data_IF_065546851474
#
_entry.id   IF_065546851474
#
_cell.length_a   1.000
_cell.length_b   1.000
_cell.length_c   1.000
_cell.angle_alpha   90.00
_cell.angle_beta   90.00
_cell.angle_gamma   90.00
#
_symmetry.space_group_name_H-M   'P 1'
#
loop_
_entity.id
_entity.type
_entity.pdbx_description
1 polymer ?
#
# COMPACT_ATOMS: atom_id res chain seq x y z
N UNK A 1 20.04 11.84 27.09
CA UNK A 1 19.98 11.81 25.52
C UNK A 1 18.73 11.58 24.70
N UNK A 2 18.39 12.78 24.61
CA UNK A 2 16.85 13.39 24.46
C UNK A 2 16.71 12.58 22.75
N UNK A 3 16.16 11.94 22.80
CA UNK A 3 15.67 11.28 21.00
C UNK A 3 14.88 12.23 20.30
N UNK A 4 15.50 13.02 19.67
CA UNK A 4 14.43 13.58 18.59
C UNK A 4 14.25 12.67 17.69
N UNK A 5 12.52 12.17 17.83
CA UNK A 5 11.44 11.60 16.85
C UNK A 5 11.47 12.86 15.81
N UNK A 6 12.20 12.92 14.85
CA UNK A 6 12.05 13.81 13.61
C UNK A 6 11.00 13.10 12.82
N UNK A 7 9.29 13.65 12.80
CA UNK A 7 8.38 13.06 12.38
C UNK A 7 8.57 13.18 10.95
N UNK A 8 9.46 12.00 10.44
CA UNK A 8 9.43 12.61 8.60
C UNK A 8 7.85 12.00 7.84
N UNK A 9 7.38 13.35 7.64
CA UNK A 9 5.65 13.12 7.12
C UNK A 9 6.17 13.16 5.45
N UNK A 10 5.76 11.58 5.24
CA UNK A 10 5.65 11.38 3.67
C UNK A 10 4.10 12.20 3.50
N UNK A 11 4.52 12.82 2.54
CA UNK A 11 3.20 13.66 1.86
C UNK A 11 2.21 12.24 1.27
N UNK A 12 0.92 12.56 1.82
CA UNK A 12 0.25 11.76 0.90
C UNK A 12 -0.58 12.69 -0.29
N UNK A 13 -0.16 11.49 -1.65
CA UNK A 13 -0.66 12.57 -3.05
C UNK A 13 -2.46 12.31 -2.34
N UNK A 14 -3.00 13.15 -2.60
CA UNK A 14 -4.57 13.02 -2.21
C UNK A 14 -5.44 12.87 -3.41
N UNK A 15 -4.82 13.31 -4.94
CA UNK A 15 -5.15 12.77 -5.79
C UNK A 15 -5.19 11.50 -6.35
N UNK A 16 -4.18 10.71 -6.34
CA UNK A 16 -4.46 9.18 -6.29
C UNK A 16 -5.33 8.67 -5.45
N UNK A 17 -5.61 8.73 -4.46
CA UNK A 17 -6.25 9.03 -3.06
C UNK A 17 -7.84 8.81 -3.79
N UNK A 18 -8.03 9.75 -4.45
CA UNK A 18 -9.48 9.70 -4.91
C UNK A 18 -9.59 9.01 -6.22
N UNK A 19 -8.51 9.07 -6.55
CA UNK A 19 -8.60 7.94 -7.81
C UNK A 19 -8.48 6.78 -7.52
N UNK A 20 -8.38 6.34 -6.41
CA UNK A 20 -7.76 4.70 -5.34
C UNK A 20 -9.36 4.35 -5.41
N UNK A 21 -9.74 5.56 -4.32
CA UNK A 21 -11.21 5.34 -4.05
C UNK A 21 -12.45 5.30 -5.08
N UNK A 22 -12.02 6.36 -6.05
CA UNK A 22 -13.25 6.05 -7.72
C UNK A 22 -12.96 4.24 -8.10
N UNK A 23 -12.28 4.27 -7.95
CA UNK A 23 -11.68 2.49 -8.71
C UNK A 23 -12.30 1.82 -8.17
N UNK A 24 -11.59 1.72 -6.28
CA UNK A 24 -13.16 0.78 -5.69
C UNK A 24 -14.14 0.69 -6.03
N UNK A 25 -14.63 1.90 -5.76
CA UNK A 25 -16.41 2.32 -5.76
C UNK A 25 -16.81 1.48 -7.24
N UNK A 26 -16.07 1.99 -8.42
CA UNK A 26 -16.53 1.66 -9.61
C UNK A 26 -16.60 -0.30 -10.01
N UNK A 27 -15.48 -0.79 -9.04
CA UNK A 27 -15.21 -2.02 -8.89
C UNK A 27 -16.23 -2.90 -8.57
N UNK A 28 -17.30 -2.27 -7.49
CA UNK A 28 -18.54 -2.40 -6.81
C UNK A 28 -17.47 -3.80 -5.84
N UNK A 29 -16.32 -2.97 -5.15
CA UNK A 29 -15.80 -3.85 -3.59
C UNK A 29 -15.81 -2.40 -2.91
N UNK A 30 -17.15 -1.87 -2.43
CA UNK A 30 -16.91 -0.91 -1.52
C UNK A 30 -18.46 -0.33 -1.37
N UNK A 31 -19.45 -0.68 -0.64
CA UNK A 31 -20.96 -0.13 -0.55
C UNK A 31 -21.14 1.35 -1.11
N UNK A 32 -20.36 2.04 -0.56
CA UNK A 32 -20.40 3.65 -0.80
C UNK A 32 -19.65 4.38 -1.23
N UNK A 33 -18.93 5.91 -1.62
CA UNK A 33 -17.98 6.28 -1.79
C UNK A 33 -17.22 6.57 -0.28
N UNK A 34 -18.18 6.94 0.57
CA UNK A 34 -17.17 7.15 1.91
C UNK A 34 -16.73 5.91 2.19
N UNK A 35 -17.05 5.00 2.37
CA UNK A 35 -16.82 3.54 2.50
C UNK A 35 -15.01 3.12 2.04
N UNK A 36 -15.33 3.39 0.36
CA UNK A 36 -13.93 3.91 -0.70
C UNK A 36 -13.19 4.54 -0.36
N UNK A 37 -13.15 5.85 0.18
CA UNK A 37 -12.46 6.30 0.31
C UNK A 37 -11.70 6.38 2.21
N UNK A 38 -12.11 5.62 3.07
CA UNK A 38 -12.04 4.99 3.83
C UNK A 38 -10.43 4.12 3.99
N UNK A 39 -11.20 3.00 2.98
CA UNK A 39 -10.41 1.98 2.80
C UNK A 39 -8.60 2.58 1.92
N UNK A 40 -8.91 3.74 0.71
CA UNK A 40 -7.77 4.46 -0.17
C UNK A 40 -6.89 5.07 0.73
N UNK A 41 -7.85 5.68 2.04
CA UNK A 41 -6.89 6.51 2.77
C UNK A 41 -6.05 5.81 4.20
N UNK A 42 -6.76 4.52 4.15
CA UNK A 42 -6.08 3.59 5.11
C UNK A 42 -5.20 2.69 4.71
N UNK A 43 -5.17 2.29 3.10
CA UNK A 43 -4.11 1.97 2.25
C UNK A 43 -2.35 2.83 2.11
N UNK A 44 -3.43 4.03 1.65
CA UNK A 44 -2.16 5.28 1.02
C UNK A 44 -1.51 5.54 2.78
N UNK A 45 -1.67 5.86 4.14
CA UNK A 45 -1.23 5.63 4.85
C UNK A 45 -0.37 4.54 4.91
N UNK A 46 -1.04 3.34 5.06
CA UNK A 46 -0.21 2.07 4.95
C UNK A 46 0.80 1.88 3.97
N UNK A 47 1.01 3.17 2.44
CA UNK A 47 2.39 3.07 1.67
C UNK A 47 3.03 3.70 2.40
N UNK A 48 2.58 5.09 2.44
CA UNK A 48 3.63 6.00 3.21
C UNK A 48 4.55 5.66 4.39
N UNK A 49 3.79 4.71 5.53
CA UNK A 49 4.66 4.30 6.60
C UNK A 49 5.91 2.86 6.01
N UNK A 50 5.38 2.74 4.93
CA UNK A 50 6.04 1.37 4.15
C UNK A 50 7.03 1.87 3.37
N UNK A 51 6.79 3.38 2.79
CA UNK A 51 8.12 3.99 2.17
C UNK A 51 9.25 4.74 3.39
N UNK A 52 8.41 4.35 4.53
CA UNK A 52 9.40 5.46 6.00
C UNK A 52 10.48 4.18 6.41
N UNK A 53 10.21 3.09 6.27
CA UNK A 53 10.45 1.60 6.86
C UNK A 53 9.49 0.08 6.47
N UNK A 54 10.11 -0.72 7.49
CA UNK A 54 9.01 -1.83 7.28
C UNK A 54 7.87 -1.48 8.08
N UNK A 55 6.77 -2.21 7.69
CA UNK A 55 5.95 -2.44 8.02
C UNK A 55 4.95 -3.76 8.07
N UNK A 56 4.05 -4.16 8.93
CA UNK A 56 3.55 -5.65 9.25
C UNK A 56 1.99 -4.96 8.85
N UNK A 57 1.52 -5.52 8.28
CA UNK A 57 0.11 -5.51 8.06
C UNK A 57 -0.70 -6.84 7.13
N UNK A 58 -2.04 -6.89 7.41
CA UNK A 58 -2.58 -7.88 6.83
C UNK A 58 -3.67 -7.60 5.76
N UNK A 59 -4.28 -8.52 4.86
CA UNK A 59 -5.30 -8.24 3.76
C UNK A 59 -5.53 -9.54 2.76
N UNK A 60 -6.64 -9.57 2.42
CA UNK A 60 -7.69 -10.73 2.41
C UNK A 60 -7.13 -10.70 0.65
N UNK A 61 -6.85 -12.10 0.49
CA UNK A 61 -6.13 -12.11 -0.88
C UNK A 61 -7.40 -12.20 -2.03
N UNK A 62 -7.93 -12.90 -3.16
CA UNK A 62 -8.62 -13.17 -3.66
C UNK A 62 -9.40 -14.13 -3.48
N UNK A 63 -8.47 -15.31 -3.10
CA UNK A 63 -9.16 -16.96 -3.05
C UNK A 63 -9.87 -16.72 -0.85
N UNK A 64 -9.64 -15.68 -0.46
CA UNK A 64 -10.41 -15.23 0.36
C UNK A 64 -9.40 -15.66 1.87
N UNK A 65 -8.53 -16.10 1.69
CA UNK A 65 -7.19 -16.22 2.42
C UNK A 65 -6.93 -14.76 3.27
N UNK A 66 -6.68 -14.82 4.17
CA UNK A 66 -6.07 -13.93 5.16
C UNK A 66 -4.46 -13.73 4.92
N UNK A 67 -3.51 -13.20 4.56
CA UNK A 67 -2.24 -12.76 4.38
C UNK A 67 -1.99 -12.25 5.61
N UNK A 68 -1.30 -12.38 6.23
CA UNK A 68 -0.09 -11.30 7.24
C UNK A 68 1.28 -11.02 6.34
N UNK A 69 1.55 -9.74 6.14
CA UNK A 69 2.73 -9.50 5.60
C UNK A 69 3.66 -8.46 6.02
N UNK A 70 5.21 -8.47 5.71
CA UNK A 70 6.13 -7.70 6.21
C UNK A 70 6.66 -6.89 4.92
N UNK A 71 5.88 -5.54 5.14
CA UNK A 71 6.24 -4.99 3.64
C UNK A 71 6.99 -3.77 3.90
N UNK A 72 8.35 -3.45 2.85
CA UNK A 72 8.83 -2.21 2.98
C UNK A 72 8.41 -1.35 1.06
N UNK A 73 9.04 -0.23 1.59
CA UNK A 73 9.10 0.21 0.15
C UNK A 73 10.22 1.38 0.15
N UNK A 74 10.92 1.02 1.48
CA UNK A 74 12.14 2.16 1.41
C UNK A 74 13.41 1.37 0.62
N UNK A 75 14.29 1.63 -0.42
CA UNK A 75 15.35 1.34 -1.15
C UNK A 75 16.35 1.18 -0.36
N UNK A 76 16.92 1.30 0.64
CA UNK A 76 18.04 0.74 1.47
C UNK A 76 17.35 -0.19 2.27
N UNK A 77 16.37 -1.46 2.12
CA UNK A 77 15.83 -2.04 2.90
C UNK A 77 15.74 -3.39 1.71
N UNK A 78 16.28 -3.50 0.57
CA UNK A 78 15.82 -4.49 -0.48
C UNK A 78 17.03 -4.06 -1.76
N UNK A 79 17.44 -5.30 -1.88
CA UNK A 79 18.68 -5.58 -3.00
C UNK A 79 17.45 -5.76 -4.36
N UNK A 80 16.80 -5.27 -5.02
CA UNK A 80 16.72 -5.47 -6.42
C UNK A 80 16.67 -5.39 -7.71
N UNK A 81 17.27 -6.00 -8.64
CA UNK A 81 17.22 -5.16 -9.92
C UNK A 81 16.20 -4.90 -10.44
N UNK A 82 15.94 -3.66 -10.97
CA UNK A 82 14.33 -3.21 -11.92
C UNK A 82 14.52 -3.41 -13.38
N UNK A 83 13.96 -4.37 -13.30
CA UNK A 83 13.84 -4.67 -14.92
C UNK A 83 12.66 -3.98 -15.84
N UNK A 84 12.17 -2.94 -14.97
CA UNK A 84 11.06 -2.07 -15.81
C UNK A 84 10.26 -1.85 -15.30
N UNK A 85 9.25 -1.53 -15.50
CA UNK A 85 7.68 -1.62 -15.52
C UNK A 85 7.51 -1.10 -16.96
N UNK A 86 6.50 -1.59 -17.57
CA UNK A 86 5.63 -1.80 -18.85
C UNK A 86 4.32 -1.00 -18.75
N UNK A 87 3.73 -1.05 -18.24
CA UNK A 87 2.48 -0.32 -17.62
C UNK A 87 2.92 0.44 -15.81
N UNK A 88 2.22 1.95 -16.16
CA UNK A 88 1.86 2.07 -15.06
C UNK A 88 1.18 1.27 -14.00
N UNK A 89 0.94 1.03 -12.60
CA UNK A 89 0.08 0.35 -11.79
C UNK A 89 -1.39 1.16 -11.51
N UNK A 90 -2.26 0.65 -11.94
CA UNK A 90 -3.79 1.55 -11.62
C UNK A 90 -3.08 1.39 -9.72
N UNK A 91 -4.17 3.21 -9.55
CA UNK A 91 -4.21 3.64 -8.26
C UNK A 91 -4.63 2.89 -6.84
N UNK A 92 -5.39 2.11 -7.08
CA UNK A 92 -6.48 1.22 -6.83
C UNK A 92 -5.10 -0.08 -6.22
N UNK A 93 -4.22 -0.37 -7.14
CA UNK A 93 -3.15 -1.51 -6.70
C UNK A 93 -1.80 -0.45 -5.90
N UNK A 94 -1.84 -1.26 -4.53
CA UNK A 94 -0.32 -0.99 -3.77
C UNK A 94 0.85 -2.16 -3.91
N UNK A 95 1.66 -1.69 -4.54
CA UNK A 95 2.97 -2.52 -5.15
C UNK A 95 4.17 -2.36 -3.26
N UNK A 96 4.31 -3.52 -2.91
CA UNK A 96 4.91 -3.19 -1.90
C UNK A 96 6.45 -4.50 -1.73
N UNK A 97 7.57 -3.84 -1.43
CA UNK A 97 8.35 -5.54 -0.99
C UNK A 97 8.13 -6.42 -0.20
N UNK A 98 7.58 -7.81 -0.41
CA UNK A 98 8.14 -8.56 1.01
C UNK A 98 8.88 -8.85 1.19
N UNK A 99 9.45 -9.05 2.39
CA UNK A 99 10.42 -8.89 3.17
C UNK A 99 10.65 -10.78 3.75
N UNK A 100 9.43 -11.08 4.20
CA UNK A 100 9.71 -12.52 4.01
C UNK A 100 9.51 -13.45 3.00
N UNK A 101 9.06 -13.12 1.78
CA UNK A 101 8.90 -13.64 0.72
C UNK A 101 10.32 -13.44 -0.13
N UNK A 102 10.92 -12.05 -0.17
CA UNK A 102 12.10 -11.52 -0.83
C UNK A 102 11.93 -11.25 -1.87
N UNK A 103 10.33 -11.05 -2.38
CA UNK A 103 10.08 -10.41 -3.52
C UNK A 103 8.83 -9.05 -3.83
N UNK A 104 9.06 -9.16 -4.93
CA UNK A 104 7.82 -7.72 -5.08
C UNK A 104 6.14 -8.00 -4.96
N UNK A 105 5.50 -7.97 -4.33
CA UNK A 105 4.46 -8.52 -4.29
C UNK A 105 3.17 -6.95 -4.83
N UNK A 106 1.76 -6.74 -4.73
CA UNK A 106 0.62 -6.13 -5.06
C UNK A 106 -0.60 -6.51 -3.82
N UNK A 107 -1.52 -5.77 -3.68
CA UNK A 107 -2.70 -6.06 -2.75
C UNK A 107 -3.55 -4.96 -3.33
N UNK A 108 -4.48 -5.00 -3.61
CA UNK A 108 -6.05 -3.92 -3.73
C UNK A 108 -6.13 -3.36 -2.72
N UNK A 109 -6.54 -2.00 -3.34
CA UNK A 109 -6.99 -1.37 -1.79
C UNK A 109 -8.24 -1.67 -1.07
N UNK A 110 -9.08 -2.37 -1.55
CA UNK A 110 -9.74 -2.74 -1.46
C UNK A 110 -9.80 -3.91 -0.09
N UNK A 111 -8.95 -4.67 -0.51
CA UNK A 111 -8.78 -6.32 0.16
C UNK A 111 -7.66 -5.70 1.79
N UNK A 112 -7.04 -4.42 1.60
CA UNK A 112 -7.04 -4.28 2.96
C UNK A 112 -7.98 -4.38 4.20
N UNK A 113 -7.05 -4.93 5.69
CA UNK A 113 -7.57 -5.01 6.60
C UNK A 113 -7.60 -4.42 7.74
#
# INVERSE_FOLDING_TARGET
>A
MATTTSKNNVRINKSMVMKAAWQVLKSKQAKDLAEALAKAWKAYKLKAKMALGVVKFVFKKTNGEIRQAVGTLANNMYQYDFKGTGYASPASCIRYFDLERKAFRSFTVASLL
#
